data_IF_450587366797
#
_entry.id   IF_450587366797
#
_cell.length_a   1.000
_cell.length_b   1.000
_cell.length_c   1.000
_cell.angle_alpha   90.00
_cell.angle_beta   90.00
_cell.angle_gamma   90.00
#
_symmetry.space_group_name_H-M   'P 1'
#
loop_
_entity.id
_entity.type
_entity.pdbx_description
1 polymer ?
#
# COMPACT_ATOMS: atom_id res chain seq x y z
N UNK A 1 16.08 -3.08 12.26
CA UNK A 1 15.28 -2.84 11.25
C UNK A 1 15.26 -4.17 10.52
N UNK A 2 14.83 -5.34 10.47
CA UNK A 2 14.78 -5.89 9.39
C UNK A 2 14.54 -5.65 7.95
N UNK A 3 15.27 -5.84 7.01
CA UNK A 3 15.31 -5.46 5.50
C UNK A 3 15.71 -6.91 4.76
N UNK A 4 15.22 -7.44 4.25
CA UNK A 4 15.09 -8.87 3.37
C UNK A 4 15.55 -8.20 2.39
N UNK A 5 16.41 -8.91 1.54
CA UNK A 5 16.95 -8.87 0.25
C UNK A 5 16.35 -9.64 -0.91
N UNK A 6 15.96 -9.19 -2.01
CA UNK A 6 15.89 -9.79 -3.37
C UNK A 6 17.58 -10.66 -3.15
N UNK A 7 17.47 -12.06 -4.61
CA UNK A 7 18.47 -12.24 -5.04
C UNK A 7 19.76 -11.20 -5.51
N UNK A 8 18.88 -10.53 -6.26
CA UNK A 8 19.81 -9.49 -6.93
C UNK A 8 20.80 -8.38 -5.68
N UNK A 9 20.48 -9.13 -4.74
CA UNK A 9 21.28 -7.26 -3.78
C UNK A 9 20.50 -6.53 -3.45
N UNK A 10 19.30 -6.14 -3.88
CA UNK A 10 18.27 -5.15 -3.49
C UNK A 10 17.35 -5.70 -2.67
N UNK A 11 17.21 -4.48 -1.62
CA UNK A 11 16.12 -4.30 -0.58
C UNK A 11 14.86 -4.98 -1.21
N UNK A 12 14.06 -6.06 -0.38
CA UNK A 12 12.59 -5.88 -0.46
C UNK A 12 11.28 -4.91 0.24
N UNK A 13 11.93 -5.00 1.43
CA UNK A 13 11.30 -3.37 2.03
C UNK A 13 12.26 -2.68 2.94
N UNK A 14 11.83 -1.75 3.68
CA UNK A 14 12.40 -0.70 4.49
C UNK A 14 11.47 -0.03 5.27
N UNK A 15 11.92 -0.31 6.71
CA UNK A 15 10.85 0.33 7.28
C UNK A 15 11.39 2.05 7.95
N UNK A 16 11.06 3.02 7.97
CA UNK A 16 11.81 4.24 7.71
C UNK A 16 10.70 5.39 8.87
N UNK A 17 11.44 6.01 9.31
CA UNK A 17 10.20 6.96 10.19
C UNK A 17 8.80 6.90 10.34
N UNK A 18 8.42 5.77 10.78
CA UNK A 18 6.96 4.65 10.57
C UNK A 18 6.72 4.47 9.12
N UNK A 19 7.17 5.08 8.48
CA UNK A 19 6.64 4.19 7.40
C UNK A 19 7.18 2.93 7.14
N UNK A 20 6.30 1.84 6.04
CA UNK A 20 6.76 0.71 4.95
C UNK A 20 7.08 1.08 3.83
N UNK A 21 8.18 0.98 3.19
CA UNK A 21 8.14 0.57 1.39
C UNK A 21 8.60 -0.47 1.08
N UNK A 22 7.59 -0.95 0.63
CA UNK A 22 7.94 -2.46 -0.03
C UNK A 22 7.92 -2.16 -1.38
N UNK A 23 9.37 -2.56 -2.16
CA UNK A 23 9.58 -2.46 -3.32
C UNK A 23 9.90 -4.55 -4.49
N UNK A 24 9.37 -3.95 -5.64
CA UNK A 24 9.78 -4.78 -6.45
C UNK A 24 10.72 -5.35 -7.14
N UNK A 25 11.74 -6.41 -7.54
CA UNK A 25 12.30 -6.40 -7.83
C UNK A 25 13.70 -5.93 -8.82
N UNK A 26 12.48 -4.78 -9.27
CA UNK A 26 13.13 -3.71 -10.09
C UNK A 26 13.53 -2.38 -9.20
N UNK A 27 13.51 -2.04 -8.31
CA UNK A 27 13.68 -1.14 -7.81
C UNK A 27 12.26 -0.59 -7.12
N UNK A 28 10.85 -0.54 -8.14
CA UNK A 28 9.85 0.22 -8.17
C UNK A 28 9.43 0.02 -6.92
N UNK A 29 8.41 0.70 -6.43
CA UNK A 29 7.70 0.64 -5.33
C UNK A 29 6.80 -0.19 -5.58
N UNK A 30 6.34 -1.66 -4.15
CA UNK A 30 5.00 -2.11 -4.86
C UNK A 30 4.15 -2.13 -3.72
N UNK A 31 4.94 -1.20 -2.65
CA UNK A 31 3.60 -0.78 -1.70
C UNK A 31 3.93 0.60 -1.07
N UNK A 32 3.58 1.51 -0.59
CA UNK A 32 4.16 1.73 0.58
C UNK A 32 2.54 2.34 1.69
N UNK A 33 2.82 3.00 2.94
CA UNK A 33 2.25 3.05 3.96
C UNK A 33 2.61 2.98 5.15
N UNK A 34 1.60 3.34 6.10
CA UNK A 34 2.06 3.63 7.81
C UNK A 34 1.84 2.45 8.29
N UNK A 35 2.53 1.58 9.32
CA UNK A 35 2.46 1.42 10.58
C UNK A 35 2.41 2.40 11.94
N UNK A 36 1.34 1.53 12.76
CA UNK A 36 0.86 2.39 13.89
C UNK A 36 0.53 1.00 14.81
N UNK A 37 1.43 0.84 16.07
CA UNK A 37 1.23 -0.46 16.85
C UNK A 37 1.20 -2.04 16.20
N UNK A 38 2.07 -1.85 15.05
CA UNK A 38 1.61 -3.22 14.03
C UNK A 38 0.89 -3.51 13.01
N UNK A 39 -0.36 -2.25 13.51
CA UNK A 39 -1.51 -2.31 12.34
C UNK A 39 -1.26 -1.01 11.31
N UNK A 40 -2.16 -1.63 10.24
CA UNK A 40 -2.03 -0.69 8.95
C UNK A 40 -2.50 0.74 9.78
N UNK A 41 -1.65 1.67 9.15
CA UNK A 41 -2.92 2.96 9.32
C UNK A 41 -2.41 4.17 8.15
N UNK A 42 -3.21 4.92 8.53
CA UNK A 42 -3.51 5.90 7.08
C UNK A 42 -3.66 5.17 6.09
N UNK A 43 -3.21 6.14 4.96
CA UNK A 43 -3.66 6.17 3.46
C UNK A 43 -1.88 4.61 3.28
N UNK A 44 -2.49 3.79 2.15
CA UNK A 44 -1.39 2.84 1.80
C UNK A 44 -2.01 2.75 0.21
N UNK A 45 -0.58 2.91 -0.58
CA UNK A 45 -1.07 3.04 -2.26
C UNK A 45 0.10 1.38 -2.32
N UNK A 46 -0.60 0.94 -3.45
CA UNK A 46 -0.07 -0.36 -4.47
C UNK A 46 0.38 -0.24 -5.52
N UNK A 47 1.18 -0.55 -5.91
CA UNK A 47 1.60 -0.09 -7.24
C UNK A 47 2.00 -1.64 -7.77
N UNK A 48 1.54 -1.48 -9.62
CA UNK A 48 2.05 -2.38 -10.24
C UNK A 48 3.41 -2.35 -10.92
N UNK A 49 4.46 -2.90 -11.19
CA UNK A 49 5.51 -2.55 -12.48
C UNK A 49 5.12 -2.32 -13.80
N UNK A 50 5.45 -0.79 -14.51
CA UNK A 50 6.75 -0.60 -13.84
C UNK A 50 6.04 1.12 -12.80
N UNK A 51 4.96 0.65 -11.55
CA UNK A 51 5.36 1.83 -11.03
C UNK A 51 3.72 2.79 -11.08
N UNK A 52 3.00 1.78 -11.72
CA UNK A 52 1.35 2.20 -11.85
C UNK A 52 0.75 1.82 -10.76
N UNK A 53 0.11 2.88 -9.81
CA UNK A 53 -0.91 2.69 -9.05
C UNK A 53 -1.93 1.86 -9.65
N UNK A 54 -2.32 0.92 -8.62
CA UNK A 54 -3.46 -0.21 -8.99
C UNK A 54 -4.45 0.11 -7.37
N UNK A 55 -4.12 0.13 -6.61
CA UNK A 55 -4.80 0.52 -4.91
C UNK A 55 -4.63 1.52 -4.47
N UNK A 56 -5.50 1.85 -3.79
CA UNK A 56 -5.77 3.25 -2.48
C UNK A 56 -6.15 2.52 -1.77
N UNK A 57 -6.21 2.22 -0.36
CA UNK A 57 -6.95 1.58 0.65
C UNK A 57 -6.42 2.76 1.63
N UNK A 58 -7.62 3.28 2.75
CA UNK A 58 -7.44 3.78 3.85
C UNK A 58 -7.70 2.78 5.31
N UNK A 59 -6.78 2.44 6.17
CA UNK A 59 -7.01 1.82 7.48
C UNK A 59 -6.61 3.13 8.44
N UNK A 60 -7.41 2.35 9.83
CA UNK A 60 -7.25 2.98 11.38
C UNK A 60 -7.15 1.75 11.84
N UNK A 61 -5.92 1.70 12.77
CA UNK A 61 -5.56 0.89 13.56
C UNK A 61 -6.00 -0.71 12.87
N UNK A 62 -5.48 -0.68 11.46
CA UNK A 62 -5.54 -2.49 10.92
C UNK A 62 -7.25 -2.02 10.21
N UNK A 63 -7.86 -1.41 10.44
CA UNK A 63 -9.58 -1.45 10.28
C UNK A 63 -9.85 -0.91 8.81
N UNK A 64 -9.93 -1.42 7.99
CA UNK A 64 -10.65 -0.34 6.26
C UNK A 64 -11.37 0.68 7.25
N UNK A 65 -11.10 1.91 6.55
CA UNK A 65 -11.72 2.82 7.09
C UNK A 65 -11.09 4.59 6.13
N UNK A 66 -12.10 4.81 5.34
CA UNK A 66 -11.85 6.17 4.40
C UNK A 66 -12.11 5.68 2.98
N UNK A 67 -11.39 6.10 2.13
CA UNK A 67 -11.27 5.60 0.52
C UNK A 67 -10.70 4.47 -0.04
N UNK A 68 -11.49 3.72 -0.99
CA UNK A 68 -10.74 2.57 -1.07
C UNK A 68 -10.96 2.48 -3.09
N UNK A 69 -10.38 2.52 -3.65
CA UNK A 69 -9.87 3.04 -4.49
C UNK A 69 -9.11 2.04 -5.47
N UNK A 70 -9.89 1.45 -6.63
CA UNK A 70 -8.85 0.37 -7.59
C UNK A 70 -8.68 1.01 -8.73
N UNK A 71 -7.30 0.55 -9.91
CA UNK A 71 -7.22 1.07 -11.22
C UNK A 71 -7.05 -0.03 -11.72
N UNK A 72 -7.52 0.03 -13.30
CA UNK A 72 -7.18 -0.59 -14.50
C UNK A 72 -5.77 -0.96 -14.86
N UNK A 73 -5.23 -1.35 -15.71
CA UNK A 73 -3.86 -1.13 -16.32
C UNK A 73 -3.94 -0.15 -17.15
N UNK A 74 -4.66 0.60 -17.38
CA UNK A 74 -4.82 1.55 -18.14
C UNK A 74 -4.96 2.71 -17.16
N UNK A 75 -4.57 2.91 -15.95
CA UNK A 75 -4.96 4.01 -14.30
C UNK A 75 -6.05 4.53 -14.84
N UNK A 76 -7.23 3.56 -15.47
CA UNK A 76 -8.37 4.53 -14.94
C UNK A 76 -9.03 3.94 -13.96
N UNK A 77 -9.60 4.52 -13.00
CA UNK A 77 -10.28 4.31 -11.71
C UNK A 77 -11.68 3.11 -12.57
N UNK A 78 -11.87 2.46 -11.62
CA UNK A 78 -13.01 1.07 -11.74
C UNK A 78 -13.54 0.95 -10.95
N UNK A 79 -13.11 0.99 -9.69
CA UNK A 79 -14.11 1.00 -8.17
C UNK A 79 -13.57 2.18 -7.26
N UNK A 80 -14.36 2.58 -6.22
CA UNK A 80 -14.45 3.50 -5.60
C UNK A 80 -15.19 3.45 -4.70
N UNK A 81 -14.75 2.82 -3.06
CA UNK A 81 -15.81 2.47 -2.27
C UNK A 81 -15.46 3.28 -0.56
N UNK A 82 -16.45 3.55 -0.14
CA UNK A 82 -16.17 4.14 1.33
C UNK A 82 -16.38 3.31 2.52
N UNK A 83 -15.00 3.11 3.38
CA UNK A 83 -15.40 2.35 4.64
C UNK A 83 -15.61 3.35 5.70
N UNK A 84 -16.30 2.70 6.70
CA UNK A 84 -16.44 3.64 8.23
C UNK A 84 -16.19 2.03 9.07
N UNK A 85 -15.12 2.23 10.18
CA UNK A 85 -14.86 1.30 11.02
C UNK A 85 -15.27 -0.37 10.36
N UNK A 86 -14.77 -0.75 9.10
CA UNK A 86 -14.39 -1.82 8.56
C UNK A 86 -15.82 -2.31 7.57
N UNK A 87 -16.92 -1.04 7.63
CA UNK A 87 -18.04 -1.71 7.01
C UNK A 87 -17.99 -0.62 5.75
N UNK A 88 -18.53 -0.93 4.24
CA UNK A 88 -18.65 -0.47 3.32
C UNK A 88 -19.91 0.34 3.43
N UNK A 89 -19.57 1.74 3.25
CA UNK A 89 -20.68 2.91 3.38
C UNK A 89 -21.27 3.30 1.50
N UNK A 90 -22.79 2.61 1.75
CA UNK A 90 -23.31 2.80 0.29
C UNK A 90 -24.25 3.71 0.41
#
# INVERSE_FOLDING_TARGET
MESEQYANGQIMYEDKNGWHYEYHSDGSFKSIGKFVSNEKDGVWKYYRKPGRIYKICSYKMGIPNGIWERYNHKGVLVESLVYCDGKLVK
#
